data_IF_153859211391
#
_entry.id   IF_153859211391
#
_cell.length_a   1.000
_cell.length_b   1.000
_cell.length_c   1.000
_cell.angle_alpha   90.00
_cell.angle_beta   90.00
_cell.angle_gamma   90.00
#
_symmetry.space_group_name_H-M   'P 1'
#
loop_
_entity.id
_entity.type
_entity.pdbx_description
1 polymer ?
#
# COMPACT_ATOMS: atom_id res chain seq x y z
N UNK A 1 4.63 10.03 8.10
CA UNK A 1 3.26 9.21 7.81
C UNK A 1 2.60 10.45 8.36
N UNK A 2 1.59 10.58 7.26
CA UNK A 2 0.23 11.45 7.79
C UNK A 2 -1.07 10.66 8.65
N UNK A 3 -1.80 11.35 8.54
CA UNK A 3 -3.08 10.86 9.59
C UNK A 3 -3.88 9.98 8.82
N UNK A 4 -4.39 10.38 7.50
CA UNK A 4 -5.13 9.65 6.52
C UNK A 4 -3.94 8.02 6.31
N UNK A 5 -2.64 8.10 6.15
CA UNK A 5 -2.21 6.91 6.21
C UNK A 5 -2.04 5.88 7.27
N UNK A 6 -1.86 6.44 8.40
CA UNK A 6 -1.74 5.91 10.24
C UNK A 6 -3.04 5.32 10.09
N UNK A 7 -4.62 5.41 9.84
CA UNK A 7 -5.58 5.13 9.65
C UNK A 7 -5.71 3.68 9.00
N UNK A 8 -5.16 3.70 7.56
CA UNK A 8 -4.72 3.06 6.81
C UNK A 8 -4.02 1.52 7.15
N UNK A 9 -2.91 2.51 7.52
CA UNK A 9 -2.40 1.31 8.13
C UNK A 9 -2.86 0.38 9.54
N UNK A 10 -3.49 1.34 10.46
CA UNK A 10 -4.15 0.51 11.43
C UNK A 10 -4.96 -0.21 10.96
N UNK A 11 -6.15 -0.59 9.79
CA UNK A 11 -6.68 -1.27 9.33
C UNK A 11 -6.09 -2.67 8.71
N UNK A 12 -4.65 -1.93 7.96
CA UNK A 12 -4.17 -3.35 7.49
C UNK A 12 -3.36 -4.05 8.43
N UNK A 13 -2.72 -3.57 9.66
CA UNK A 13 -2.24 -3.92 10.63
C UNK A 13 -3.27 -4.99 11.56
N UNK A 14 -4.87 -4.73 11.28
CA UNK A 14 -5.78 -5.28 11.86
C UNK A 14 -6.04 -6.74 11.00
N UNK A 15 -5.95 -6.78 9.94
CA UNK A 15 -5.94 -8.07 8.92
C UNK A 15 -4.75 -8.71 9.12
N UNK A 16 -3.74 -8.35 9.44
CA UNK A 16 -2.45 -8.80 9.72
C UNK A 16 -2.90 -9.64 11.24
N UNK A 17 -3.24 -9.10 11.99
CA UNK A 17 -3.54 -10.10 13.11
C UNK A 17 -4.23 -11.25 13.07
N UNK A 18 -5.39 -10.39 12.97
CA UNK A 18 -6.22 -11.28 12.45
C UNK A 18 -5.90 -12.84 11.87
N UNK A 19 -5.10 -13.01 10.51
CA UNK A 19 -4.15 -13.70 10.23
C UNK A 19 -3.43 -14.41 10.41
N UNK A 20 -2.99 -13.99 12.10
CA UNK A 20 -1.97 -14.59 12.91
C UNK A 20 -0.77 -14.38 12.17
N UNK A 21 -0.48 -13.54 11.73
CA UNK A 21 0.89 -12.73 11.13
C UNK A 21 2.41 -12.62 12.53
N UNK A 22 3.34 -13.24 12.72
CA UNK A 22 3.95 -12.71 13.62
C UNK A 22 4.14 -11.40 13.74
N UNK A 23 4.42 -10.91 15.28
CA UNK A 23 5.14 -9.59 15.38
C UNK A 23 6.00 -9.27 14.04
N UNK A 24 7.04 -9.68 13.90
CA UNK A 24 8.46 -9.90 13.51
C UNK A 24 7.80 -9.35 11.97
N UNK A 25 6.82 -10.37 11.40
CA UNK A 25 6.53 -9.90 10.25
C UNK A 25 5.65 -8.76 9.95
N UNK A 26 4.80 -8.33 11.07
CA UNK A 26 4.03 -6.66 11.24
C UNK A 26 4.80 -5.94 10.87
N UNK A 27 5.94 -5.84 11.93
CA UNK A 27 7.14 -4.80 12.34
C UNK A 27 7.56 -4.53 10.58
N UNK A 28 8.15 -5.37 10.06
CA UNK A 28 8.88 -5.29 8.20
C UNK A 28 7.86 -4.47 7.55
N UNK A 29 6.26 -4.74 7.51
CA UNK A 29 5.66 -4.33 6.58
C UNK A 29 5.38 -2.71 7.11
N UNK A 30 5.56 -2.45 8.46
CA UNK A 30 4.87 -1.19 9.58
C UNK A 30 6.66 -0.08 8.64
N UNK A 31 7.73 -0.90 9.02
CA UNK A 31 9.40 -0.38 8.63
C UNK A 31 9.20 -0.26 6.91
N UNK A 32 8.58 -0.67 6.26
CA UNK A 32 8.44 -0.40 4.97
C UNK A 32 7.57 0.67 4.34
N UNK A 33 6.14 0.07 5.12
CA UNK A 33 5.41 1.67 4.46
C UNK A 33 5.46 2.94 5.78
N UNK A 34 6.72 3.25 6.25
CA UNK A 34 6.81 4.46 7.26
C UNK A 34 7.63 4.85 6.42
N UNK A 35 8.66 4.26 6.12
CA UNK A 35 9.67 4.94 5.06
C UNK A 35 9.35 5.36 3.68
N UNK A 36 8.37 4.55 3.30
CA UNK A 36 7.64 5.46 2.16
C UNK A 36 6.78 6.21 1.96
N UNK A 37 6.44 6.54 3.37
CA UNK A 37 5.77 8.00 3.61
C UNK A 37 6.59 8.92 4.05
N UNK A 38 7.66 8.82 4.64
CA UNK A 38 8.91 9.33 4.88
C UNK A 38 9.57 10.21 3.90
N UNK A 39 10.06 9.04 2.66
CA UNK A 39 10.34 9.39 0.86
C UNK A 39 9.23 10.48 0.63
N UNK A 40 8.36 10.12 0.41
CA UNK A 40 6.91 11.40 -0.04
C UNK A 40 6.95 12.28 0.44
N UNK A 41 7.14 12.25 2.13
CA UNK A 41 6.94 13.62 2.71
C UNK A 41 8.54 14.34 2.42
N UNK A 42 9.29 14.03 1.93
CA UNK A 42 10.84 14.48 1.20
C UNK A 42 11.49 14.69 2.47
N UNK A 43 11.66 13.95 3.82
CA UNK A 43 12.37 14.02 4.77
C UNK A 43 13.62 13.15 4.68
N UNK A 44 13.81 12.75 3.68
CA UNK A 44 15.42 11.73 2.95
C UNK A 44 15.80 12.58 2.06
N UNK A 45 15.58 13.93 1.31
CA UNK A 45 15.39 14.74 0.67
C UNK A 45 17.20 15.79 1.06
N UNK A 46 18.25 15.34 1.15
CA UNK A 46 19.06 16.58 1.63
C UNK A 46 19.28 17.37 0.74
N UNK A 47 19.59 17.96 0.76
CA UNK A 47 19.74 19.50 -0.33
C UNK A 47 20.59 18.94 -1.82
N UNK A 48 20.40 18.97 -2.48
CA UNK A 48 20.66 18.02 -3.82
C UNK A 48 20.22 16.60 -4.44
N UNK A 49 19.09 16.04 -4.01
CA UNK A 49 18.78 14.82 -3.86
C UNK A 49 17.80 14.95 -5.45
N UNK A 50 17.53 14.79 -7.16
CA UNK A 50 16.81 15.10 -8.16
C UNK A 50 16.21 14.30 -8.16
N UNK A 51 15.32 13.58 -7.19
CA UNK A 51 14.39 12.98 -7.01
C UNK A 51 13.47 13.69 -6.68
N UNK A 52 12.49 13.71 -7.93
CA UNK A 52 10.95 14.48 -7.59
C UNK A 52 10.58 14.39 -6.29
N UNK A 53 10.47 15.50 -5.19
CA UNK A 53 9.92 15.90 -4.17
C UNK A 53 8.00 15.59 -4.59
N UNK A 54 7.64 14.11 -4.16
CA UNK A 54 6.11 13.77 -3.82
C UNK A 54 4.94 14.51 -2.92
N UNK A 55 4.98 15.99 -3.17
CA UNK A 55 4.04 16.47 -2.58
C UNK A 55 3.33 15.75 -1.42
N UNK A 56 3.65 15.18 -0.50
CA UNK A 56 3.16 14.69 0.93
C UNK A 56 1.78 13.90 0.51
N UNK A 57 1.85 13.14 -1.11
CA UNK A 57 1.10 12.24 -1.34
C UNK A 57 0.61 11.11 -0.55
N UNK A 58 -0.62 10.94 -0.02
CA UNK A 58 -1.50 9.72 0.55
C UNK A 58 -1.37 8.65 0.19
N UNK A 59 -0.85 7.79 0.92
CA UNK A 59 -0.99 5.79 0.54
C UNK A 59 -2.46 5.54 -0.90
N UNK A 60 -3.05 6.72 -0.59
CA UNK A 60 -4.33 6.10 -1.68
C UNK A 60 -4.08 7.12 -2.92
N UNK A 61 -3.24 8.07 -2.97
CA UNK A 61 -2.97 8.90 -4.07
C UNK A 61 -1.71 8.69 -4.72
N UNK A 62 -0.74 7.40 -4.04
CA UNK A 62 0.32 6.48 -4.55
C UNK A 62 0.34 6.30 -6.25
N UNK A 63 1.53 6.83 -6.90
CA UNK A 63 1.65 6.67 -8.20
C UNK A 63 2.18 5.09 -7.75
N UNK A 64 2.91 4.35 -9.23
CA UNK A 64 4.00 3.28 -9.33
C UNK A 64 5.15 4.09 -9.77
N UNK A 65 5.57 5.37 -9.85
CA UNK A 65 6.20 5.96 -10.02
C UNK A 65 6.82 6.55 -8.77
N UNK A 66 5.90 6.52 -7.21
CA UNK A 66 6.50 6.73 -6.46
C UNK A 66 7.47 5.82 -5.72
N UNK A 67 6.84 4.61 -5.72
CA UNK A 67 7.09 3.43 -5.19
C UNK A 67 8.70 3.19 -6.00
N UNK A 68 8.93 3.63 -6.94
CA UNK A 68 10.24 3.32 -8.28
C UNK A 68 10.94 4.07 -7.47
N UNK A 69 10.87 5.49 -7.33
CA UNK A 69 11.24 6.20 -6.99
C UNK A 69 12.10 6.33 -5.57
N UNK A 70 11.08 5.76 -4.62
CA UNK A 70 11.35 5.03 -3.42
C UNK A 70 12.42 3.89 -3.59
N UNK A 71 11.87 3.29 -4.40
CA UNK A 71 13.08 1.78 -4.48
C UNK A 71 14.65 2.18 -5.21
N UNK A 72 14.01 3.11 -6.10
CA UNK A 72 15.95 3.58 -6.51
C UNK A 72 16.36 4.06 -5.16
N UNK A 73 16.00 5.25 -4.69
CA UNK A 73 16.57 5.52 -3.39
C UNK A 73 17.44 4.53 -2.46
N UNK A 74 16.22 3.67 -2.47
CA UNK A 74 16.54 2.89 -1.66
C UNK A 74 17.74 2.10 -1.96
N UNK A 75 17.88 1.81 -2.87
CA UNK A 75 19.01 0.62 -3.72
C UNK A 75 20.66 1.90 -3.86
N UNK A 76 20.19 2.85 -3.43
CA UNK A 76 21.53 3.46 -3.82
C UNK A 76 21.85 3.45 -1.97
N UNK A 77 21.29 3.56 -1.41
CA UNK A 77 21.53 3.67 -0.03
C UNK A 77 21.95 2.55 0.72
N UNK A 78 20.79 1.28 -0.04
CA UNK A 78 21.43 -0.54 0.89
C UNK A 78 21.08 -0.80 -0.28
N UNK A 79 21.51 -2.40 0.23
CA UNK A 79 21.98 -4.10 -0.58
C UNK A 79 20.19 -3.75 -1.49
N UNK A 80 20.54 -4.81 -2.54
CA UNK A 80 19.50 -5.16 -3.62
C UNK A 80 18.48 -5.94 -2.66
N UNK A 81 18.99 -7.32 -1.54
CA UNK A 81 18.31 -7.74 -0.65
C UNK A 81 17.26 -6.86 0.06
N UNK A 82 17.57 -5.84 0.55
CA UNK A 82 16.91 -5.29 1.55
C UNK A 82 15.65 -4.30 0.62
N UNK A 83 16.30 -3.89 -0.49
CA UNK A 83 15.34 -2.87 -1.97
C UNK A 83 14.37 -4.34 -2.20
N UNK A 84 14.78 -5.66 -2.10
CA UNK A 84 13.74 -6.82 -2.63
C UNK A 84 12.77 -6.82 -1.31
N UNK A 85 12.97 -6.86 -0.14
CA UNK A 85 12.47 -7.13 1.01
C UNK A 85 11.38 -6.45 1.16
N UNK A 86 12.11 -4.73 1.04
CA UNK A 86 10.86 -3.97 1.25
C UNK A 86 9.73 -3.82 0.17
N UNK A 87 10.22 -4.15 -1.39
CA UNK A 87 9.27 -3.93 -2.63
C UNK A 87 8.06 -5.33 -1.82
N UNK A 88 8.62 -6.46 -1.22
CA UNK A 88 7.75 -7.50 -0.84
C UNK A 88 6.71 -7.01 -0.17
N UNK A 89 7.20 -6.24 0.79
CA UNK A 89 6.40 -5.47 2.29
C UNK A 89 5.27 -4.67 1.30
N UNK A 90 5.57 -3.81 0.78
CA UNK A 90 5.08 -2.61 0.26
C UNK A 90 4.04 -3.39 -1.16
N UNK A 91 3.87 -4.41 -1.96
CA UNK A 91 3.35 -5.00 -2.59
C UNK A 91 2.06 -5.77 -1.87
N UNK A 92 2.62 -6.33 -0.83
CA UNK A 92 1.76 -6.91 -0.39
C UNK A 92 0.36 -5.91 0.51
N UNK A 93 0.94 -4.72 0.74
CA UNK A 93 0.10 -3.55 1.60
C UNK A 93 -1.13 -2.84 0.81
N UNK A 94 -0.24 -2.80 -0.54
CA UNK A 94 -1.10 -2.48 -1.94
C UNK A 94 -1.90 -3.20 -2.38
N UNK A 95 -1.44 -4.56 -2.41
CA UNK A 95 -2.61 -5.70 -2.60
C UNK A 95 -3.59 -5.96 -1.95
N UNK A 96 -3.51 -5.50 -0.44
CA UNK A 96 -4.20 -5.49 0.62
C UNK A 96 -5.49 -4.47 0.41
N UNK A 97 -5.00 -3.08 0.07
CA UNK A 97 -5.61 -2.10 -0.22
C UNK A 97 -6.65 -1.79 -1.65
N UNK A 98 -6.08 -2.74 -2.52
CA UNK A 98 -7.00 -2.56 -3.06
C UNK A 98 -8.54 -3.55 -3.13
N UNK A 99 -7.39 -4.84 -2.54
CA UNK A 99 -8.86 -6.02 -2.18
C UNK A 99 -9.61 -5.39 -0.88
N UNK A 100 -9.52 -4.39 -0.11
CA UNK A 100 -9.94 -3.58 0.88
C UNK A 100 -11.25 -2.98 0.05
N UNK A 101 -10.76 -2.21 -0.73
CA UNK A 101 -11.62 -1.28 -2.03
C UNK A 101 -12.83 -1.90 -2.73
N UNK A 102 -12.71 -3.31 -3.41
CA UNK A 102 -13.20 -4.01 -3.91
C UNK A 102 -14.26 -4.56 -2.41
N UNK A 103 -14.07 -4.87 -1.71
CA UNK A 103 -14.52 -5.46 -0.27
C UNK A 103 -15.83 -4.29 0.31
N UNK A 104 -15.09 -2.77 0.40
CA UNK A 104 -16.49 -2.13 0.69
C UNK A 104 -17.65 -2.06 -0.36
N UNK A 105 -17.42 -2.54 -1.25
CA UNK A 105 -18.87 -2.26 -2.35
C UNK A 105 -19.55 -3.16 -1.92
N UNK A 106 -19.40 -4.37 -1.07
CA UNK A 106 -20.18 -5.88 -0.96
C UNK A 106 -20.15 -5.93 0.64
N UNK A 107 -20.24 -5.44 1.35
CA UNK A 107 -20.59 -5.74 2.76
C UNK A 107 -22.03 -5.29 3.16
N UNK A 108 -22.97 -6.00 2.54
CA UNK A 108 -24.02 -6.85 3.49
C UNK A 108 -23.49 -7.48 4.80
N UNK A 109 -23.60 -6.66 5.86
CA UNK A 109 -23.44 -7.34 7.13
C UNK A 109 -24.30 -7.71 7.44
N UNK A 110 -24.53 -9.43 7.12
CA UNK A 110 -25.74 -9.93 7.42
C UNK A 110 -25.41 -9.74 9.16
N UNK A 111 -27.32 -8.95 9.83
CA UNK A 111 -27.28 -8.51 10.83
C UNK A 111 -27.30 -9.85 11.46
N UNK A 112 -26.43 -9.74 12.65
CA UNK A 112 -26.48 -10.97 13.85
C UNK A 112 -28.12 -11.10 13.80
N UNK A 113 -28.44 -12.90 13.79
CA UNK A 113 -29.66 -12.94 13.78
C UNK A 113 -30.08 -13.14 15.41
N UNK A 114 -30.92 -11.51 15.48
CA UNK A 114 -31.25 -11.18 16.69
C UNK A 114 -32.61 -11.86 16.41
N UNK A 115 -33.60 -12.77 17.26
CA UNK A 115 -34.12 -14.02 17.20
C UNK A 115 -35.72 -13.14 17.09
N UNK A 116 -36.13 -12.29 16.42
CA UNK A 116 -37.18 -11.53 16.05
C UNK A 116 -37.36 -10.43 15.07
N UNK A 117 -38.01 -10.91 13.98
CA UNK A 117 -39.17 -9.46 13.57
C UNK A 117 -38.86 -9.78 11.87
N UNK A 118 -39.98 -9.84 11.09
CA UNK A 118 -40.06 -9.26 10.07
C UNK A 118 -39.70 -8.52 8.97
N UNK A 119 -39.98 -8.67 7.85
CA UNK A 119 -39.48 -8.57 6.64
C UNK A 119 -40.54 -6.47 6.59
N UNK A 120 -40.50 -6.09 5.35
CA UNK A 120 -41.00 -5.85 4.53
C UNK A 120 -39.96 -4.59 3.03
N UNK A 121 -39.81 -5.32 1.97
CA UNK A 121 -39.08 -4.22 0.85
C UNK A 121 -38.57 -2.65 0.99
N UNK A 122 -38.23 -2.56 0.30
CA UNK A 122 -37.82 -1.48 -0.32
C UNK A 122 -36.34 -0.82 -0.95
N UNK A 123 -36.84 -0.98 -2.30
CA UNK A 123 -36.26 -0.47 -3.38
C UNK A 123 -35.50 0.68 -2.91
N UNK A 124 -34.06 0.87 -2.87
CA UNK A 124 -33.43 2.16 -2.89
C UNK A 124 -32.14 2.10 -3.64
N UNK A 125 -31.94 2.70 -4.65
CA UNK A 125 -30.83 3.30 -5.41
C UNK A 125 -29.26 3.20 -4.99
N UNK A 126 -29.11 2.44 -5.09
CA UNK A 126 -27.62 2.55 -4.83
C UNK A 126 -26.46 3.84 -4.61
N UNK A 127 -25.96 4.68 -4.02
CA UNK A 127 -25.59 5.75 -4.41
C UNK A 127 -23.69 5.48 -5.20
N UNK A 128 -23.48 6.08 -6.15
CA UNK A 128 -22.96 5.87 -7.38
C UNK A 128 -21.28 6.19 -6.58
N UNK A 129 -20.53 4.41 -6.56
CA UNK A 129 -19.26 4.10 -6.13
C UNK A 129 -18.13 4.86 -6.81
N UNK A 130 -17.90 6.02 -5.83
CA UNK A 130 -16.37 6.46 -7.02
C UNK A 130 -15.65 5.69 -7.35
N UNK A 131 -15.45 4.78 -8.07
CA UNK A 131 -14.26 4.24 -9.03
C UNK A 131 -13.01 4.07 -8.31
N UNK A 132 -12.03 3.63 -7.78
CA UNK A 132 -11.09 3.51 -7.18
C UNK A 132 -10.24 4.23 -8.16
N UNK A 133 -9.28 4.93 -8.31
CA UNK A 133 -8.13 5.49 -9.68
C UNK A 133 -7.15 4.55 -9.49
N UNK A 134 -7.05 3.84 -10.94
CA UNK A 134 -6.78 2.78 -11.72
C UNK A 134 -5.34 2.30 -11.44
N UNK A 135 -4.26 3.75 -10.47
CA UNK A 135 -3.05 2.95 -10.26
C UNK A 135 -2.40 2.12 -9.13
N UNK A 136 -3.12 2.16 -8.30
CA UNK A 136 -3.16 0.80 -7.35
C UNK A 136 -3.26 -0.77 -7.89
N UNK A 137 -4.15 -1.16 -8.99
CA UNK A 137 -4.58 -1.97 -9.76
C UNK A 137 -3.61 -2.40 -10.38
N UNK A 138 -2.84 -1.90 -11.15
CA UNK A 138 -1.43 -2.54 -11.56
C UNK A 138 -0.36 -2.71 -11.23
N UNK A 139 0.38 -1.70 -9.76
CA UNK A 139 0.94 -2.02 -8.63
C UNK A 139 1.31 -3.54 -8.28
N UNK A 140 0.42 -4.45 -8.40
CA UNK A 140 0.35 -5.52 -7.80
C UNK A 140 0.72 -6.66 -8.60
N UNK A 141 0.96 -6.00 -10.25
CA UNK A 141 1.73 -7.01 -11.17
C UNK A 141 2.93 -6.79 -12.14
N UNK A 142 3.66 -6.46 -11.50
CA UNK A 142 4.83 -5.94 -12.46
C UNK A 142 6.22 -5.48 -11.80
N UNK A 143 6.55 -5.21 -10.48
CA UNK A 143 7.67 -4.42 -10.59
C UNK A 143 8.99 -6.19 -9.50
N UNK A 144 8.26 -7.19 -9.93
CA UNK A 144 9.22 -8.16 -9.73
C UNK A 144 10.44 -8.16 -10.77
N UNK A 145 10.02 -7.50 -12.18
CA UNK A 145 10.83 -7.69 -13.26
C UNK A 145 11.99 -6.59 -13.55
N UNK A 146 11.93 -5.63 -12.81
CA UNK A 146 11.84 -4.08 -12.88
C UNK A 146 13.82 -3.83 -12.20
N UNK A 147 13.38 -4.56 -10.81
CA UNK A 147 14.44 -5.11 -9.93
C UNK A 147 15.63 -6.00 -10.37
N UNK A 148 15.41 -7.11 -11.15
CA UNK A 148 16.52 -8.22 -11.45
C UNK A 148 16.60 -7.10 -12.82
N UNK A 149 16.45 -6.42 -13.39
CA UNK A 149 16.46 -5.84 -14.27
C UNK A 149 17.94 -4.69 -14.29
N UNK A 150 17.47 -3.76 -12.91
CA UNK A 150 18.10 -2.75 -12.56
C UNK A 150 19.47 -3.11 -11.48
N UNK A 151 19.39 -4.46 -10.99
CA UNK A 151 20.64 -5.79 -10.60
C UNK A 151 21.50 -6.03 -11.15
N UNK A 152 21.30 -6.19 -12.56
CA UNK A 152 21.79 -6.35 -13.56
C UNK A 152 22.46 -5.42 -14.01
N UNK A 153 22.15 -4.13 -14.30
CA UNK A 153 23.20 -2.78 -14.95
C UNK A 153 23.59 -2.23 -13.94
N UNK A 154 24.02 -2.33 -12.71
CA UNK A 154 25.00 -1.82 -11.40
C UNK A 154 26.03 -3.26 -11.39
N UNK A 155 26.15 -4.02 -11.81
CA UNK A 155 26.97 -4.97 -11.82
C UNK A 155 27.86 -4.66 -12.72
N UNK A 156 27.71 -4.42 -13.81
CA UNK A 156 28.18 -4.05 -15.37
C UNK A 156 28.99 -3.11 -15.60
N UNK A 157 28.66 -1.62 -14.44
CA UNK A 157 29.57 -0.67 -14.27
C UNK A 157 30.91 -0.96 -13.58
#
# INVERSE_FOLDING_TARGET
>A
MNHADLLTWREFERDLRTAKRSPRTIQSYNEAAEQLAEFTAGSWCEAGCDHATHDGATFEDMTKAHVQDYLLTVLDRHSTTTAANRFRSLRRFFNWMVRREDRQGAVEVPACPSPASARPRGSGQGPRLRRPRAAVAWLVRQAARCLRHLSNDRAAL
#
